data_IF_089395267505
#
_entry.id   IF_089395267505
#
_cell.length_a   1.000
_cell.length_b   1.000
_cell.length_c   1.000
_cell.angle_alpha   90.00
_cell.angle_beta   90.00
_cell.angle_gamma   90.00
#
_symmetry.space_group_name_H-M   'P 1'
#
loop_
_entity.id
_entity.type
_entity.pdbx_description
1 polymer ?
#
# COMPACT_ATOMS: atom_id res chain seq x y z
N UNK A 1 7.14 -5.59 -79.03
CA UNK A 1 7.11 -6.85 -79.06
C UNK A 1 8.13 -7.62 -78.81
N UNK A 2 8.44 -7.83 -77.47
CA UNK A 2 8.92 -9.00 -76.96
C UNK A 2 8.40 -9.29 -75.80
N UNK A 3 7.93 -10.56 -75.04
CA UNK A 3 7.78 -11.12 -73.83
C UNK A 3 9.17 -11.46 -73.67
N UNK A 4 9.70 -11.63 -72.54
CA UNK A 4 10.52 -12.46 -71.34
C UNK A 4 10.07 -12.28 -70.05
N UNK A 5 9.46 -12.57 -68.88
CA UNK A 5 9.32 -14.21 -68.10
C UNK A 5 9.76 -13.47 -66.95
N UNK A 6 8.83 -14.57 -65.97
CA UNK A 6 8.89 -14.15 -64.84
C UNK A 6 10.04 -15.37 -64.26
N UNK A 7 10.99 -14.41 -62.98
CA UNK A 7 11.54 -15.07 -62.31
C UNK A 7 11.67 -14.81 -60.92
N UNK A 8 10.66 -15.35 -59.63
CA UNK A 8 10.55 -15.35 -58.54
C UNK A 8 11.87 -15.69 -57.70
N UNK A 9 12.56 -15.53 -57.23
CA UNK A 9 13.39 -16.13 -56.00
C UNK A 9 13.23 -15.17 -54.79
N UNK A 10 12.41 -16.20 -54.12
CA UNK A 10 12.47 -15.72 -52.30
C UNK A 10 13.78 -16.10 -51.68
N UNK A 11 14.24 -15.13 -51.32
CA UNK A 11 15.01 -14.99 -49.98
C UNK A 11 14.57 -14.07 -49.05
N UNK A 12 14.24 -15.11 -48.19
CA UNK A 12 13.46 -14.40 -46.68
C UNK A 12 14.45 -13.75 -46.01
N UNK A 13 14.05 -12.91 -45.25
CA UNK A 13 14.66 -12.21 -43.57
C UNK A 13 15.49 -12.84 -43.00
N UNK A 14 16.60 -11.62 -42.87
CA UNK A 14 17.34 -11.63 -41.76
C UNK A 14 16.84 -10.57 -40.72
N UNK A 15 16.23 -9.95 -40.41
CA UNK A 15 15.90 -8.67 -39.53
C UNK A 15 16.52 -8.87 -38.05
N UNK A 16 18.27 -8.50 -37.75
CA UNK A 16 19.03 -8.44 -36.68
C UNK A 16 18.00 -7.81 -35.60
N UNK A 17 17.06 -8.65 -34.86
CA UNK A 17 16.50 -8.53 -33.31
C UNK A 17 17.50 -8.89 -32.63
N UNK A 18 17.88 -7.68 -31.59
CA UNK A 18 18.94 -7.61 -30.86
C UNK A 18 17.73 -8.58 -29.34
N UNK A 19 18.61 -9.97 -29.72
CA UNK A 19 17.89 -10.88 -28.60
C UNK A 19 19.09 -9.66 -27.18
N UNK A 20 17.89 -9.26 -27.19
CA UNK A 20 17.89 -8.88 -24.93
C UNK A 20 18.04 -10.41 -24.29
N UNK A 21 19.12 -10.91 -23.54
CA UNK A 21 18.85 -11.83 -22.83
C UNK A 21 17.71 -11.41 -21.71
N UNK A 22 16.70 -11.54 -21.63
CA UNK A 22 15.78 -11.91 -19.98
C UNK A 22 16.40 -12.29 -19.15
N UNK A 23 17.67 -11.76 -18.25
CA UNK A 23 17.68 -12.11 -17.08
C UNK A 23 16.79 -12.14 -16.69
N UNK A 24 16.38 -13.91 -15.98
CA UNK A 24 15.01 -14.14 -15.43
C UNK A 24 15.80 -14.19 -14.02
N UNK A 25 15.13 -12.80 -12.87
CA UNK A 25 15.53 -12.99 -11.31
C UNK A 25 15.10 -14.67 -11.33
N UNK A 26 15.96 -14.81 -10.17
CA UNK A 26 15.67 -16.47 -9.50
C UNK A 26 14.41 -16.04 -9.05
N UNK A 27 13.47 -17.34 -9.04
CA UNK A 27 12.04 -17.45 -8.80
C UNK A 27 12.82 -18.21 -7.31
N UNK A 28 12.43 -17.41 -6.38
CA UNK A 28 12.50 -17.88 -4.79
C UNK A 28 11.10 -17.96 -4.59
N UNK A 29 10.76 -19.47 -4.36
CA UNK A 29 9.22 -19.19 -3.71
C UNK A 29 9.83 -18.88 -2.21
N UNK A 30 8.85 -18.04 -1.88
CA UNK A 30 8.79 -17.66 -0.69
C UNK A 30 7.21 -18.33 -0.02
N UNK A 31 7.53 -19.33 0.52
CA UNK A 31 7.37 -20.45 1.28
C UNK A 31 6.95 -19.38 2.79
N UNK A 32 5.52 -19.30 3.09
CA UNK A 32 5.26 -18.48 3.94
C UNK A 32 5.35 -19.44 5.06
N UNK A 33 6.62 -19.65 5.62
CA UNK A 33 6.97 -19.80 7.22
C UNK A 33 6.08 -19.13 7.97
N UNK A 34 5.20 -18.66 8.15
CA UNK A 34 4.47 -17.86 8.79
C UNK A 34 4.53 -18.84 10.49
N UNK A 35 5.46 -18.53 11.23
CA UNK A 35 6.07 -18.78 12.19
C UNK A 35 6.64 -18.36 13.77
N UNK A 36 6.19 -16.76 13.36
CA UNK A 36 6.85 -15.76 13.89
C UNK A 36 5.84 -14.93 14.15
N UNK A 37 5.41 -14.54 15.03
CA UNK A 37 4.13 -13.26 15.08
C UNK A 37 5.32 -12.05 14.74
N UNK A 38 5.38 -11.42 14.01
CA UNK A 38 5.65 -9.96 14.54
C UNK A 38 5.62 -9.24 15.95
N UNK A 39 6.25 -9.44 16.55
CA UNK A 39 6.00 -8.95 17.68
C UNK A 39 5.78 -7.94 18.28
N UNK A 40 5.07 -7.51 17.69
CA UNK A 40 4.19 -6.37 18.43
C UNK A 40 4.05 -6.03 19.74
N UNK A 41 4.54 -5.11 20.39
CA UNK A 41 4.55 -4.52 21.86
C UNK A 41 3.00 -4.65 22.08
N UNK A 42 2.83 -5.11 23.21
CA UNK A 42 1.40 -4.45 23.82
C UNK A 42 0.00 -3.50 23.05
N UNK A 43 0.88 -1.80 23.20
CA UNK A 43 0.30 -0.78 22.64
C UNK A 43 0.97 -0.73 20.97
N UNK A 44 0.69 -1.69 20.18
CA UNK A 44 1.23 -1.87 19.03
C UNK A 44 0.11 -2.63 18.12
N UNK A 45 0.31 -2.32 16.61
CA UNK A 45 -0.12 -3.00 15.67
C UNK A 45 -0.46 -4.50 15.23
N UNK A 46 -1.12 -5.69 15.81
CA UNK A 46 -1.18 -7.08 15.93
C UNK A 46 -1.54 -7.17 14.51
N UNK A 47 -0.89 -8.30 13.75
CA UNK A 47 -1.14 -8.88 12.83
C UNK A 47 -1.55 -10.20 13.36
N UNK A 48 -2.81 -11.05 13.23
CA UNK A 48 -3.36 -11.97 13.93
C UNK A 48 -4.64 -12.53 12.26
N UNK A 49 -4.34 -13.60 12.23
CA UNK A 49 -4.99 -14.29 10.84
C UNK A 49 -6.04 -13.39 9.93
N UNK A 50 -4.42 -12.80 9.40
CA UNK A 50 -5.28 -11.81 8.29
C UNK A 50 -5.73 -10.44 8.82
N UNK A 51 -5.90 -10.29 9.78
CA UNK A 51 -6.44 -9.16 10.43
C UNK A 51 -5.60 -7.68 10.89
N UNK A 52 -6.22 -6.99 10.78
CA UNK A 52 -5.06 -5.71 11.57
C UNK A 52 -6.29 -5.27 12.98
N UNK A 53 -5.12 -5.83 14.41
CA UNK A 53 -5.96 -5.67 15.49
C UNK A 53 -5.56 -4.33 16.12
N UNK A 54 -6.12 -3.20 16.69
CA UNK A 54 -5.21 -2.27 16.82
C UNK A 54 -5.68 -1.54 18.58
N UNK A 55 -4.54 -1.43 19.13
CA UNK A 55 -5.05 -1.12 20.40
C UNK A 55 -5.85 -0.40 21.06
N UNK A 56 -6.46 -0.83 22.32
CA UNK A 56 -7.73 -0.02 22.62
C UNK A 56 -7.47 1.53 22.34
N UNK A 57 -6.69 2.07 23.33
CA UNK A 57 -6.15 3.24 22.79
C UNK A 57 -6.09 4.03 21.75
N UNK A 58 -5.54 3.82 20.62
CA UNK A 58 -5.59 3.97 19.55
C UNK A 58 -6.91 3.75 18.71
N UNK A 59 -7.71 3.04 19.19
CA UNK A 59 -9.23 3.12 18.38
C UNK A 59 -10.18 4.08 19.00
N UNK A 60 -9.75 4.66 20.18
CA UNK A 60 -10.74 5.95 20.88
C UNK A 60 -10.13 6.92 19.82
N UNK A 61 -8.93 7.04 20.02
CA UNK A 61 -8.52 8.32 18.84
C UNK A 61 -8.89 8.76 17.55
N UNK A 62 -8.85 6.98 17.22
CA UNK A 62 -9.35 6.72 15.36
C UNK A 62 -10.78 6.98 15.48
N UNK A 63 -11.49 6.73 16.46
CA UNK A 63 -13.07 6.92 16.26
C UNK A 63 -13.61 8.55 16.61
N UNK A 64 -12.42 9.15 17.51
CA UNK A 64 -12.67 10.67 17.45
C UNK A 64 -12.14 11.17 16.25
N UNK A 65 -11.21 11.06 15.68
CA UNK A 65 -10.61 11.24 14.21
C UNK A 65 -11.44 11.28 13.32
N UNK A 66 -12.10 10.37 13.01
CA UNK A 66 -12.85 9.66 11.89
C UNK A 66 -14.49 10.76 12.11
N UNK A 67 -14.37 10.87 12.79
CA UNK A 67 -16.05 11.68 13.34
C UNK A 67 -15.29 13.29 12.87
N UNK A 68 -14.10 13.44 13.03
CA UNK A 68 -13.27 15.02 12.53
C UNK A 68 -13.60 14.94 11.24
N UNK A 69 -12.80 14.01 10.87
CA UNK A 69 -12.56 13.75 9.19
C UNK A 69 -13.92 13.92 8.50
N UNK A 70 -14.64 13.19 8.70
CA UNK A 70 -15.71 13.20 8.29
C UNK A 70 -16.79 14.58 8.08
N UNK A 71 -16.59 15.32 9.13
CA UNK A 71 -17.00 16.20 9.47
C UNK A 71 -16.27 17.79 7.97
N UNK A 72 -15.09 17.37 8.05
CA UNK A 72 -14.09 18.08 6.83
C UNK A 72 -14.99 17.67 5.56
N UNK A 73 -15.08 16.49 5.24
CA UNK A 73 -15.49 15.33 3.97
C UNK A 73 -16.32 16.41 4.09
N UNK A 74 -17.71 16.47 4.66
CA UNK A 74 -18.51 16.99 4.27
C UNK A 74 -18.99 18.66 3.93
N UNK A 75 -17.75 19.13 4.97
CA UNK A 75 -17.68 20.43 4.82
C UNK A 75 -17.28 20.67 2.95
N UNK A 76 -16.06 20.15 3.12
CA UNK A 76 -15.51 19.90 1.54
C UNK A 76 -16.15 19.51 0.47
N UNK A 77 -17.40 18.94 0.32
CA UNK A 77 -18.11 18.08 -0.23
C UNK A 77 -18.62 19.51 -0.63
N UNK A 78 -19.74 20.25 0.54
CA UNK A 78 -20.65 21.26 0.21
C UNK A 78 -19.67 22.61 -0.61
N UNK A 79 -18.45 22.86 -0.31
CA UNK A 79 -17.62 23.67 -0.70
C UNK A 79 -17.15 23.32 -1.96
N UNK A 80 -16.73 22.52 -2.56
CA UNK A 80 -16.27 22.41 -3.39
C UNK A 80 -17.26 21.33 -4.49
N UNK A 81 -18.87 21.00 -4.35
CA UNK A 81 -19.11 20.47 -5.34
C UNK A 81 -18.82 18.70 -5.55
N UNK A 82 -17.95 18.42 -4.79
CA UNK A 82 -16.90 17.41 -4.95
C UNK A 82 -17.83 15.80 -3.99
N UNK A 83 -18.08 15.02 -4.51
CA UNK A 83 -18.56 14.02 -3.83
C UNK A 83 -17.26 12.73 -3.15
N UNK A 84 -17.56 12.52 -1.56
CA UNK A 84 -16.36 11.95 -1.30
C UNK A 84 -17.29 10.67 -0.83
N UNK A 85 -18.03 9.50 -1.70
CA UNK A 85 -18.65 8.59 -1.69
C UNK A 85 -17.93 7.53 -1.05
N UNK A 86 -16.36 7.33 -1.28
CA UNK A 86 -15.28 6.31 -0.63
C UNK A 86 -14.47 6.94 0.76
N UNK A 87 -15.66 6.55 1.64
CA UNK A 87 -14.64 7.06 2.85
C UNK A 87 -13.89 5.27 3.77
N UNK A 88 -13.36 5.50 3.30
CA UNK A 88 -12.57 4.45 3.38
C UNK A 88 -10.89 4.59 4.37
N UNK A 89 -10.88 3.74 5.22
CA UNK A 89 -9.76 3.03 5.93
C UNK A 89 -8.66 2.88 5.18
N UNK A 90 -7.61 3.94 5.00
CA UNK A 90 -6.34 3.78 4.97
C UNK A 90 -5.23 3.63 5.55
N UNK A 91 -4.44 2.97 5.29
CA UNK A 91 -2.93 3.09 6.01
C UNK A 91 -1.97 3.74 5.55
N UNK A 92 -1.04 5.08 5.85
CA UNK A 92 0.18 5.50 4.95
C UNK A 92 0.84 4.93 5.79
N UNK A 93 2.46 5.48 5.46
CA UNK A 93 3.72 5.67 5.88
C UNK A 93 4.36 6.55 5.47
N UNK A 94 5.28 7.03 5.96
CA UNK A 94 5.95 8.28 5.98
C UNK A 94 8.23 7.46 7.07
N UNK A 95 8.54 7.50 5.61
CA UNK A 95 10.28 7.35 5.81
C UNK A 95 10.94 8.20 7.07
N UNK A 96 11.50 8.06 8.04
CA UNK A 96 11.82 8.32 8.85
C UNK A 96 13.55 8.65 8.47
N UNK A 97 14.06 7.75 7.64
CA UNK A 97 15.59 7.46 7.75
C UNK A 97 16.02 6.19 8.20
N UNK A 98 16.77 5.89 7.84
CA UNK A 98 17.68 4.32 7.85
C UNK A 98 16.54 3.10 7.93
N UNK A 99 16.03 2.89 8.45
CA UNK A 99 15.42 1.53 8.93
C UNK A 99 13.63 1.61 9.52
N UNK A 100 13.52 3.26 9.90
CA UNK A 100 12.41 3.39 10.81
C UNK A 100 11.26 3.99 9.98
N UNK A 101 9.82 3.79 10.45
CA UNK A 101 8.90 4.00 9.25
C UNK A 101 7.58 4.76 10.56
N UNK A 102 7.32 5.69 10.23
CA UNK A 102 5.79 6.53 11.03
C UNK A 102 4.49 5.74 9.79
N UNK A 103 3.63 5.17 10.93
CA UNK A 103 2.84 4.45 10.51
C UNK A 103 1.35 6.07 10.86
N UNK A 104 0.57 6.04 9.36
CA UNK A 104 -0.55 6.98 9.85
C UNK A 104 -1.57 6.32 9.16
N UNK A 105 -3.22 6.49 10.38
CA UNK A 105 -4.52 6.12 9.48
C UNK A 105 -4.84 7.51 8.49
N UNK A 106 -5.29 6.90 7.82
CA UNK A 106 -6.42 7.84 6.62
C UNK A 106 -8.03 7.56 6.78
N UNK A 107 -8.87 8.35 6.36
CA UNK A 107 -10.25 8.38 6.33
C UNK A 107 -10.67 8.93 5.13
N UNK A 108 -11.35 8.56 4.12
CA UNK A 108 -11.78 9.34 3.13
C UNK A 108 -10.60 10.05 2.71
N UNK A 109 -9.30 9.71 2.62
CA UNK A 109 -7.94 10.58 2.06
C UNK A 109 -7.99 11.72 3.42
N UNK A 110 -8.40 12.04 4.06
CA UNK A 110 -7.80 12.42 4.95
C UNK A 110 -6.70 11.95 6.35
N UNK A 111 -5.87 12.11 6.26
CA UNK A 111 -4.64 11.84 8.01
C UNK A 111 -5.75 12.28 8.44
N UNK A 112 -4.93 11.27 9.95
CA UNK A 112 -6.04 10.88 11.28
C UNK A 112 -4.86 11.28 12.08
N UNK A 113 -5.49 11.78 12.54
CA UNK A 113 -3.93 12.87 13.74
C UNK A 113 -4.58 12.35 15.43
N UNK A 114 -3.47 10.97 15.10
CA UNK A 114 -3.86 10.16 16.66
C UNK A 114 -2.48 10.82 17.39
N UNK A 115 -2.65 10.74 18.52
CA UNK A 115 -1.70 11.34 19.69
C UNK A 115 -0.37 9.94 19.56
N UNK A 116 -0.92 8.84 19.10
CA UNK A 116 0.13 7.31 19.25
C UNK A 116 1.12 7.48 18.02
N UNK A 117 2.42 7.32 17.94
CA UNK A 117 3.32 7.48 17.07
C UNK A 117 4.13 6.22 16.92
N UNK A 118 3.51 5.63 15.70
CA UNK A 118 3.46 4.32 15.41
C UNK A 118 4.41 4.38 14.89
N UNK A 119 6.29 3.79 15.47
CA UNK A 119 7.08 3.73 14.66
C UNK A 119 7.52 2.32 14.27
N UNK A 120 7.57 2.11 13.17
CA UNK A 120 8.03 0.18 12.69
C UNK A 120 8.97 0.28 11.44
N UNK A 121 9.74 -0.48 11.92
CA UNK A 121 11.46 -0.94 11.33
C UNK A 121 10.60 -1.08 9.55
N UNK A 122 11.78 -1.49 8.96
CA UNK A 122 11.59 -2.06 7.52
C UNK A 122 10.92 -3.62 7.11
N UNK A 123 10.69 -4.28 7.65
CA UNK A 123 10.07 -6.14 7.88
C UNK A 123 8.83 -5.37 8.26
N UNK A 124 8.32 -4.85 9.85
CA UNK A 124 7.32 -4.76 9.91
C UNK A 124 6.16 -3.87 9.05
N UNK A 125 6.82 -2.69 8.09
CA UNK A 125 5.93 -1.98 6.98
C UNK A 125 6.02 -2.79 6.48
N UNK A 126 6.54 -3.84 5.88
CA UNK A 126 6.15 -4.91 4.45
C UNK A 126 5.29 -6.03 4.80
N UNK A 127 5.63 -6.69 6.39
CA UNK A 127 4.67 -7.78 6.81
C UNK A 127 3.26 -7.01 6.83
N UNK A 128 3.07 -5.26 7.11
CA UNK A 128 1.91 -5.09 7.34
C UNK A 128 1.36 -4.83 6.34
N UNK A 129 1.86 -4.73 5.36
CA UNK A 129 2.07 -3.97 3.64
C UNK A 129 1.20 -5.27 3.29
N UNK A 130 1.91 -6.38 3.22
CA UNK A 130 1.38 -7.49 2.63
C UNK A 130 -0.31 -7.99 3.19
N UNK A 131 -0.06 -7.74 4.57
CA UNK A 131 -1.51 -8.17 5.41
C UNK A 131 -2.25 -6.99 5.01
N UNK A 132 -2.64 -6.02 4.62
CA UNK A 132 -3.42 -5.02 4.72
C UNK A 132 -3.86 -4.92 3.02
N UNK A 133 -2.90 -5.11 2.39
CA UNK A 133 -3.33 -5.10 0.73
C UNK A 133 -4.09 -6.50 0.33
N UNK A 134 -4.64 -7.48 1.87
CA UNK A 134 -5.69 -8.20 1.75
C UNK A 134 -6.70 -8.15 2.55
N UNK A 135 -6.87 -7.25 3.31
CA UNK A 135 -7.80 -6.69 3.90
C UNK A 135 -9.00 -5.83 3.60
N UNK A 136 -10.24 -6.51 3.99
CA UNK A 136 -11.57 -5.66 3.35
C UNK A 136 -12.20 -4.79 4.26
N UNK A 137 -11.69 -4.86 5.39
CA UNK A 137 -12.49 -3.92 6.67
C UNK A 137 -11.43 -3.91 7.67
N UNK A 138 -11.48 -3.05 8.24
CA UNK A 138 -10.86 -2.95 9.78
C UNK A 138 -11.90 -2.52 10.99
N UNK A 139 -11.82 -2.87 12.20
CA UNK A 139 -12.36 -2.97 13.39
C UNK A 139 -12.13 -2.18 14.23
N UNK A 140 -12.87 -0.79 14.25
CA UNK A 140 -12.82 0.39 15.07
C UNK A 140 -14.00 0.38 16.26
N UNK A 141 -13.32 0.08 17.52
CA UNK A 141 -14.34 0.35 18.38
C UNK A 141 -15.95 -0.68 18.32
N UNK A 142 -15.93 -1.68 17.73
CA UNK A 142 -16.85 -2.65 16.95
C UNK A 142 -17.56 -2.02 15.77
N UNK A 143 -17.19 -1.20 15.13
CA UNK A 143 -17.54 -0.54 13.81
C UNK A 143 -16.70 -0.97 12.31
N UNK A 144 -17.46 -1.56 11.72
CA UNK A 144 -16.36 -1.89 10.26
C UNK A 144 -16.23 -0.94 9.45
N UNK A 145 -15.28 -0.45 9.11
CA UNK A 145 -14.87 -0.01 8.25
C UNK A 145 -14.03 -0.35 6.92
N UNK A 146 -14.77 0.04 5.35
CA UNK A 146 -14.26 -0.41 4.64
C UNK A 146 -12.35 -0.10 4.34
N UNK A 147 -11.88 -0.77 3.82
CA UNK A 147 -10.33 -0.96 3.87
C UNK A 147 -9.82 -0.38 2.74
N UNK A 148 -9.12 0.46 2.36
CA UNK A 148 -8.46 0.78 0.89
C UNK A 148 -7.66 -0.67 0.04
N UNK A 149 -6.95 -1.44 0.85
CA UNK A 149 -6.38 -2.53 0.77
C UNK A 149 -5.59 -2.49 -0.33
N UNK A 150 -4.68 -1.11 0.21
CA UNK A 150 -3.24 -1.14 0.08
C UNK A 150 -2.58 0.37 0.81
N UNK A 151 -1.31 0.10 0.97
CA UNK A 151 -0.69 1.50 2.21
C UNK A 151 0.45 2.19 0.76
N UNK A 152 0.27 3.09 1.09
CA UNK A 152 0.89 4.10 0.38
C UNK A 152 2.20 5.18 0.89
N UNK A 153 3.32 5.24 0.61
CA UNK A 153 4.22 6.06 0.92
C UNK A 153 3.75 7.66 0.92
N UNK A 154 3.46 8.23 2.04
CA UNK A 154 3.40 10.06 2.27
C UNK A 154 4.79 10.67 2.15
N UNK A 155 4.83 11.36 1.25
CA UNK A 155 6.63 12.36 1.53
C UNK A 155 7.23 11.79 0.47
N UNK A 156 8.56 12.36 0.79
CA UNK A 156 9.98 11.56 0.12
C UNK A 156 10.60 10.84 1.00
N UNK A 157 11.33 9.95 -0.24
CA UNK A 157 12.20 8.46 0.94
C UNK A 157 13.73 9.93 1.63
N UNK A 158 13.62 10.56 2.88
CA UNK A 158 14.62 10.78 3.79
C UNK A 158 15.99 10.04 3.62
N UNK A 159 17.29 10.00 2.45
CA UNK A 159 18.22 9.67 2.69
C UNK A 159 18.94 10.51 3.35
N UNK A 160 19.85 9.31 3.95
CA UNK A 160 20.84 10.08 5.05
C UNK A 160 21.86 10.73 4.57
N UNK A 161 22.79 11.82 4.30
CA UNK A 161 24.05 12.57 3.63
C UNK A 161 24.70 11.37 4.66
N UNK A 162 25.63 11.16 4.10
CA UNK A 162 26.81 10.24 4.57
C UNK A 162 27.69 10.94 5.47
#
# INVERSE_FOLDING_TARGET
MLLVTFALLFSSNLSLAAVIPSASLPYYPLEIRSTTPANFDDNSIKISEGKIILPESLQDELESEITAAQTELNRLSKSLSINFDNQDIGIVYLHLGRSDWSIKFTFGGIVLNTSEDIVVDTQEVFALKKCFDQVKWIEIKGKRYAATGYMTQIGGMLHAEE
#
